data_IF_221343380009
#
_entry.id   IF_221343380009
#
_cell.length_a   1.000
_cell.length_b   1.000
_cell.length_c   1.000
_cell.angle_alpha   90.00
_cell.angle_beta   90.00
_cell.angle_gamma   90.00
#
_symmetry.space_group_name_H-M   'P 1'
#
loop_
_entity.id
_entity.type
_entity.pdbx_description
1 polymer ?
#
# COMPACT_ATOMS: atom_id res chain seq x y z
N UNK A 1 -16.01 1.71 18.56
CA UNK A 1 -16.54 3.18 17.31
C UNK A 1 -15.65 3.21 16.66
N UNK A 2 -13.87 3.95 16.94
CA UNK A 2 -13.45 3.95 15.68
C UNK A 2 -12.83 2.92 15.18
N UNK A 3 -12.42 1.93 15.82
CA UNK A 3 -11.88 0.26 14.93
C UNK A 3 -12.92 -0.23 14.27
N UNK A 4 -14.14 0.18 13.95
CA UNK A 4 -14.89 -0.63 12.81
C UNK A 4 -14.77 0.70 11.52
N UNK A 5 -15.25 1.56 11.44
CA UNK A 5 -15.48 2.51 10.56
C UNK A 5 -14.06 2.55 9.92
N UNK A 6 -12.66 2.41 10.56
CA UNK A 6 -11.14 1.98 9.96
C UNK A 6 -11.14 1.44 9.47
N UNK A 7 -11.78 -0.85 9.88
CA UNK A 7 -11.61 -1.43 8.89
C UNK A 7 -12.57 -1.52 7.99
N UNK A 8 -13.56 -0.96 7.71
CA UNK A 8 -14.30 -0.69 6.56
C UNK A 8 -13.54 -0.05 5.74
N UNK A 9 -12.71 1.21 6.21
CA UNK A 9 -11.80 2.44 5.38
C UNK A 9 -10.47 1.81 5.14
N UNK A 10 -10.05 0.39 5.59
CA UNK A 10 -8.88 -0.10 4.91
C UNK A 10 -8.69 -1.28 4.06
N UNK A 11 -10.32 -2.00 4.01
CA UNK A 11 -10.72 -3.46 3.51
C UNK A 11 -10.27 -2.76 1.93
N UNK A 12 -9.81 -3.76 1.70
CA UNK A 12 -8.58 -3.80 -0.05
C UNK A 12 -8.07 -2.81 -0.93
N UNK A 13 -7.62 -2.01 0.30
CA UNK A 13 -7.23 -0.78 0.22
C UNK A 13 -5.75 -1.31 0.04
N UNK A 14 -5.08 -2.13 0.11
CA UNK A 14 -4.36 -3.14 -0.01
C UNK A 14 -3.81 -3.25 -1.41
N UNK A 15 -5.21 -3.89 -2.26
CA UNK A 15 -5.20 -4.26 -3.54
C UNK A 15 -5.27 -3.24 -4.49
N UNK A 16 -6.39 -2.24 -4.25
CA UNK A 16 -6.25 -0.86 -5.07
C UNK A 16 -4.92 0.10 -4.88
N UNK A 17 -4.17 -0.24 -4.24
CA UNK A 17 -2.98 0.57 -4.09
C UNK A 17 -1.69 -0.60 -5.12
N UNK A 18 -2.42 -1.87 -4.75
CA UNK A 18 -1.34 -2.56 -5.68
C UNK A 18 -1.39 -2.25 -7.04
N UNK A 19 -2.65 -2.33 -7.60
CA UNK A 19 -2.89 -1.99 -9.09
C UNK A 19 -3.07 -0.74 -9.58
N UNK A 20 -2.75 -0.02 -8.70
CA UNK A 20 -2.30 1.58 -9.09
C UNK A 20 -0.66 1.35 -9.43
N UNK A 21 -0.12 0.74 -8.31
CA UNK A 21 1.22 0.18 -8.29
C UNK A 21 1.86 -0.22 -9.54
N UNK A 22 1.19 -1.15 -9.96
CA UNK A 22 1.54 -2.06 -10.94
C UNK A 22 1.81 -1.17 -12.35
N UNK A 23 0.78 -0.77 -12.85
CA UNK A 23 0.29 0.62 -13.38
C UNK A 23 1.04 1.58 -13.96
N UNK A 24 1.36 2.45 -12.99
CA UNK A 24 2.37 3.52 -12.63
C UNK A 24 3.75 3.35 -13.49
N UNK A 25 3.80 3.39 -14.39
CA UNK A 25 5.01 3.26 -15.80
C UNK A 25 5.85 4.72 -15.67
N UNK A 26 6.70 5.13 -15.24
CA UNK A 26 7.49 6.36 -15.27
C UNK A 26 7.08 7.09 -15.48
N UNK A 27 5.68 7.76 -16.35
CA UNK A 27 5.19 8.90 -16.43
C UNK A 27 3.52 8.92 -16.57
N UNK A 28 3.16 8.06 -16.38
CA UNK A 28 2.01 7.64 -15.76
C UNK A 28 1.57 8.20 -14.49
N UNK A 29 0.52 9.13 -14.58
CA UNK A 29 0.01 10.05 -13.48
C UNK A 29 -0.34 9.14 -11.99
N UNK A 30 -0.63 9.11 -11.12
CA UNK A 30 -1.40 8.76 -10.24
C UNK A 30 -3.03 8.88 -10.30
N UNK A 31 -3.35 9.77 -10.71
CA UNK A 31 -4.67 9.91 -11.65
C UNK A 31 -5.17 8.86 -12.82
N UNK A 32 -3.97 8.82 -13.85
CA UNK A 32 -4.52 7.95 -14.81
C UNK A 32 -4.40 6.72 -14.23
N UNK A 33 -3.63 6.38 -13.58
CA UNK A 33 -3.48 4.97 -12.61
C UNK A 33 -4.53 4.46 -12.34
N UNK A 34 -5.20 5.93 -11.57
CA UNK A 34 -6.61 5.18 -10.80
C UNK A 34 -7.55 5.48 -11.64
N UNK A 35 -7.80 5.74 -12.60
CA UNK A 35 -8.67 5.92 -13.29
C UNK A 35 -8.62 4.67 -14.00
N UNK A 36 -7.45 4.06 -14.58
CA UNK A 36 -7.94 2.60 -15.53
C UNK A 36 -8.60 1.80 -14.10
N UNK A 37 -7.86 1.61 -13.09
CA UNK A 37 -7.88 1.06 -12.32
C UNK A 37 -9.84 0.65 -11.72
N UNK A 38 -10.21 1.88 -11.70
CA UNK A 38 -11.77 2.20 -11.80
C UNK A 38 -12.53 2.49 -13.21
N UNK A 39 -11.71 2.02 -14.25
CA UNK A 39 -12.38 1.91 -15.64
C UNK A 39 -12.42 0.22 -15.39
N UNK A 40 -11.82 -0.39 -15.29
CA UNK A 40 -11.67 -1.81 -15.38
C UNK A 40 -11.88 -2.51 -14.31
N UNK A 41 -12.36 -2.06 -13.24
CA UNK A 41 -13.28 -2.57 -12.21
C UNK A 41 -12.09 -3.74 -11.17
N UNK A 42 -11.20 -3.28 -10.93
CA UNK A 42 -10.38 -4.54 -10.79
C UNK A 42 -10.75 -4.39 -9.02
N UNK A 43 -11.17 -3.56 -8.52
CA UNK A 43 -11.24 -3.29 -6.73
C UNK A 43 -12.87 -3.19 -6.93
N UNK A 44 -13.74 -4.40 -7.26
CA UNK A 44 -15.30 -4.18 -6.96
C UNK A 44 -15.68 -3.47 -5.47
N UNK A 45 -15.03 -4.27 -4.81
CA UNK A 45 -15.32 -3.68 -3.11
C UNK A 45 -15.62 -1.79 -2.83
N UNK A 46 -14.19 -1.59 -3.67
CA UNK A 46 -13.89 0.10 -3.44
C UNK A 46 -14.41 1.04 -4.84
N UNK A 47 -14.92 0.27 -5.43
CA UNK A 47 -15.16 1.39 -6.69
C UNK A 47 -16.42 2.30 -6.65
N UNK A 48 -16.83 2.43 -5.57
CA UNK A 48 -18.04 4.07 -5.05
C UNK A 48 -16.70 4.34 -4.92
N UNK A 49 -15.89 4.40 -3.57
CA UNK A 49 -15.15 4.89 -3.05
C UNK A 49 -14.05 5.71 -4.17
N UNK A 50 -13.09 4.87 -4.96
CA UNK A 50 -12.29 5.34 -5.77
C UNK A 50 -12.67 6.34 -7.03
N UNK A 51 -14.07 6.23 -7.20
CA UNK A 51 -14.53 7.52 -8.30
C UNK A 51 -15.35 8.66 -7.22
N UNK A 52 -15.23 8.61 -6.65
CA UNK A 52 -15.90 9.73 -5.81
C UNK A 52 -14.55 10.45 -5.56
N UNK A 53 -13.55 9.95 -5.14
CA UNK A 53 -12.03 10.48 -4.80
C UNK A 53 -11.75 11.30 -6.45
N UNK A 54 -11.90 11.02 -7.43
CA UNK A 54 -11.74 10.93 -8.63
C UNK A 54 -12.75 12.37 -9.11
N UNK A 55 -14.08 12.38 -8.89
CA UNK A 55 -14.73 13.43 -8.86
C UNK A 55 -14.59 14.61 -8.01
N UNK A 56 -14.07 14.42 -7.26
CA UNK A 56 -13.80 15.60 -6.18
C UNK A 56 -12.87 16.45 -6.04
N UNK A 57 -13.35 18.16 -6.15
CA UNK A 57 -12.95 19.03 -6.99
C UNK A 57 -12.21 19.59 -5.62
N UNK A 58 -10.33 20.03 -6.18
CA UNK A 58 -9.25 20.18 -4.90
C UNK A 58 -8.82 18.56 -4.95
N UNK A 59 -9.01 17.49 -5.36
CA UNK A 59 -7.84 16.67 -6.13
C UNK A 59 -7.83 15.60 -4.74
N UNK A 60 -7.44 14.30 -5.29
CA UNK A 60 -6.96 12.94 -4.50
C UNK A 60 -6.04 13.36 -3.87
N UNK A 61 -5.36 14.33 -3.27
CA UNK A 61 -4.16 14.37 -2.40
C UNK A 61 -4.55 13.40 -1.39
N UNK A 62 -5.04 13.78 -0.73
CA UNK A 62 -5.29 12.81 0.72
C UNK A 62 -4.74 11.07 0.07
N UNK A 63 -5.63 10.72 -0.78
CA UNK A 63 -5.55 8.87 -1.46
C UNK A 63 -4.07 8.87 -1.92
N UNK A 64 -3.60 9.94 -2.93
CA UNK A 64 -2.15 10.26 -3.29
C UNK A 64 -1.08 9.93 -2.35
N UNK A 65 -1.24 10.79 -1.34
CA UNK A 65 -0.57 10.80 -0.30
C UNK A 65 -0.47 9.66 0.10
N UNK A 66 -0.85 9.29 0.72
CA UNK A 66 -1.34 7.83 1.59
C UNK A 66 -0.17 6.68 0.80
N UNK A 67 -0.91 6.40 -1.10
CA UNK A 67 -0.32 5.52 -1.97
C UNK A 67 1.16 5.77 -1.77
N UNK A 68 1.40 6.70 -2.22
CA UNK A 68 3.18 7.74 -2.52
C UNK A 68 3.92 6.76 -1.09
N UNK A 69 3.20 7.07 0.31
CA UNK A 69 4.11 6.70 1.24
C UNK A 69 3.81 4.78 1.53
N UNK A 70 2.77 4.53 0.92
CA UNK A 70 2.62 2.79 1.27
C UNK A 70 3.78 2.05 0.39
N UNK A 71 3.97 2.74 -0.73
CA UNK A 71 4.89 2.26 -1.82
C UNK A 71 6.11 2.95 -1.65
N UNK A 72 6.57 3.91 -0.57
CA UNK A 72 7.96 4.47 -0.65
C UNK A 72 8.76 3.00 -0.53
N UNK A 73 10.04 3.38 -1.08
CA UNK A 73 11.64 2.22 -0.95
C UNK A 73 10.81 0.77 -1.71
N UNK A 74 9.39 0.77 -2.59
CA UNK A 74 9.05 -0.49 -3.29
C UNK A 74 9.73 0.09 -4.91
N UNK A 75 10.54 -0.25 -4.76
CA UNK A 75 11.33 0.49 -6.29
C UNK A 75 10.90 -0.96 -7.16
N UNK A 76 10.42 -0.59 -8.44
CA UNK A 76 9.83 -1.33 -9.55
C UNK A 76 11.05 -2.04 -9.82
N UNK A 77 12.23 -1.73 -9.62
CA UNK A 77 13.84 -2.51 -10.39
C UNK A 77 14.12 -3.72 -9.60
N UNK A 78 13.47 -3.55 -8.07
CA UNK A 78 13.67 -5.03 -7.60
C UNK A 78 12.11 -5.78 -7.63
N UNK A 79 12.98 -6.97 -8.29
CA UNK A 79 11.74 -8.00 -8.99
C UNK A 79 11.38 -8.87 -7.51
N UNK A 80 10.70 -8.17 -7.09
CA UNK A 80 9.53 -8.59 -6.15
C UNK A 80 8.48 -9.28 -6.96
N UNK A 81 7.77 -10.73 -6.42
CA UNK A 81 6.81 -11.11 -6.76
C UNK A 81 5.52 -10.74 -6.30
N UNK A 82 4.76 -10.78 -6.70
CA UNK A 82 3.45 -9.99 -6.94
C UNK A 82 3.11 -9.63 -5.05
N UNK A 83 2.58 -11.00 -5.26
CA UNK A 83 2.00 -11.12 -3.33
C UNK A 83 3.32 -10.38 -2.50
N UNK A 84 4.23 -10.39 -2.49
CA UNK A 84 5.00 -9.78 -1.57
C UNK A 84 5.21 -8.21 -1.84
N UNK A 85 4.63 -7.67 -2.80
CA UNK A 85 4.31 -6.21 -3.13
C UNK A 85 3.02 -6.21 -2.30
N UNK A 86 2.21 -6.53 -2.22
CA UNK A 86 0.53 -6.58 -1.77
C UNK A 86 0.84 -6.70 -0.43
N UNK A 87 1.51 -7.77 0.41
CA UNK A 87 1.76 -7.83 1.87
C UNK A 87 2.51 -6.49 1.80
N UNK A 88 3.81 -5.87 1.92
CA UNK A 88 4.41 -5.01 2.04
C UNK A 88 3.11 -3.47 2.25
N UNK A 89 2.74 -2.94 1.15
CA UNK A 89 1.49 -2.03 0.94
C UNK A 89 0.58 -2.38 1.90
N UNK A 90 0.23 -4.22 2.48
CA UNK A 90 -0.98 -4.12 3.37
C UNK A 90 -0.82 -4.00 4.93
N UNK A 91 0.75 -3.99 5.02
CA UNK A 91 1.77 -3.67 6.26
C UNK A 91 1.57 -2.15 6.28
N UNK A 92 2.27 -1.28 5.40
CA UNK A 92 2.07 0.08 5.02
C UNK A 92 0.33 0.58 5.70
N UNK A 93 0.18 -0.07 5.30
CA UNK A 93 -1.49 0.42 5.29
C UNK A 93 -2.16 0.13 6.82
N UNK A 94 -1.99 -0.71 6.95
CA UNK A 94 -1.93 -1.34 8.57
C UNK A 94 -1.42 -0.98 9.71
N UNK A 95 -0.15 -0.30 9.29
CA UNK A 95 0.56 0.40 10.39
C UNK A 95 -0.32 1.41 10.87
N UNK A 96 -0.88 2.16 10.03
CA UNK A 96 -1.86 3.46 10.58
C UNK A 96 -3.12 2.68 11.35
N UNK A 97 -3.39 1.45 11.19
CA UNK A 97 -4.27 0.77 12.08
C UNK A 97 -3.81 0.31 13.34
N UNK A 98 -2.43 -0.10 13.26
CA UNK A 98 -1.68 -0.18 14.44
C UNK A 98 -0.69 1.03 14.90
N UNK A 99 -1.32 2.14 15.45
CA UNK A 99 -0.86 2.92 16.18
C UNK A 99 0.33 2.53 16.97
N UNK A 100 1.59 2.93 16.96
CA UNK A 100 2.62 2.65 17.35
C UNK A 100 2.92 3.32 18.24
N UNK A 101 2.19 2.70 19.93
CA UNK A 101 2.98 3.31 20.88
C UNK A 101 4.69 3.13 21.25
N UNK A 102 5.04 1.83 20.74
CA UNK A 102 6.19 1.46 20.56
C UNK A 102 7.19 1.01 19.30
N UNK A 103 8.48 1.73 19.74
CA UNK A 103 9.99 1.34 19.20
C UNK A 103 9.72 0.12 18.62
N UNK A 104 9.62 -0.75 19.21
CA UNK A 104 9.62 -2.23 18.93
C UNK A 104 9.19 -2.81 17.20
N UNK A 105 8.03 -2.10 16.85
CA UNK A 105 7.50 -2.09 15.41
C UNK A 105 8.78 -1.41 14.49
N UNK A 106 9.04 -0.04 14.31
CA UNK A 106 10.23 0.22 13.74
C UNK A 106 11.27 -0.66 13.78
N UNK A 107 11.99 -1.29 14.89
CA UNK A 107 12.81 -1.95 15.01
C UNK A 107 12.49 -3.10 13.89
N UNK A 108 11.08 -3.76 14.25
CA UNK A 108 11.15 -4.98 13.35
C UNK A 108 11.29 -4.72 11.55
N UNK A 109 10.79 -3.37 11.40
CA UNK A 109 10.82 -2.89 9.86
C UNK A 109 12.17 -2.61 9.47
N UNK A 110 13.11 -1.96 10.52
CA UNK A 110 13.93 -1.50 10.16
C UNK A 110 15.27 -3.50 10.04
N UNK A 111 14.80 -3.91 10.81
CA UNK A 111 15.66 -5.59 10.65
C UNK A 111 14.71 -6.42 9.54
N UNK A 112 13.54 -6.45 8.80
CA UNK A 112 12.70 -6.53 7.79
C UNK A 112 13.56 -6.32 6.20
N UNK A 113 14.32 -5.00 6.52
CA UNK A 113 14.48 -4.39 5.28
C UNK A 113 16.08 -4.77 5.94
N UNK A 114 16.72 -5.05 6.70
CA UNK A 114 18.12 -5.09 6.42
C UNK A 114 18.34 -6.81 5.67
N UNK A 115 16.92 -7.45 6.22
CA UNK A 115 17.15 -9.29 5.81
C UNK A 115 17.23 -9.18 4.33
N UNK A 116 16.04 -8.12 3.92
CA UNK A 116 16.17 -8.16 2.45
C UNK A 116 17.33 -8.06 1.54
N UNK A 117 17.95 -6.68 2.22
CA UNK A 117 19.47 -6.47 1.54
C UNK A 117 20.63 -7.27 2.08
N UNK A 118 20.71 -8.30 2.78
CA UNK A 118 21.52 -9.24 3.20
C UNK A 118 22.46 -8.64 3.80
N UNK A 119 21.69 -7.28 4.86
CA UNK A 119 22.67 -7.31 5.54
C UNK A 119 22.93 -8.18 7.32
N UNK A 120 21.35 -8.54 7.19
CA UNK A 120 21.47 -9.49 8.53
C UNK A 120 21.19 -10.80 7.33
N UNK A 121 21.59 -12.08 8.29
CA UNK A 121 20.86 -13.33 8.08
C UNK A 121 19.34 -13.69 8.09
N UNK A 122 18.78 -14.14 7.23
CA UNK A 122 17.07 -14.78 7.12
C UNK A 122 16.99 -15.17 8.29
N UNK A 123 16.14 -15.43 9.60
CA UNK A 123 16.24 -16.07 10.98
C UNK A 123 15.29 -17.43 9.87
N UNK A 124 16.14 -18.18 10.74
CA UNK A 124 15.64 -19.61 10.50
C UNK A 124 14.88 -19.81 11.58
N UNK A 125 13.79 -19.94 11.67
CA UNK A 125 12.33 -20.42 12.80
C UNK A 125 12.60 -21.70 12.58
N UNK A 126 13.27 -22.90 14.01
CA UNK A 126 12.94 -23.86 13.39
C UNK A 126 11.78 -24.63 14.05
N UNK A 127 11.87 -25.65 13.65
CA UNK A 127 9.77 -26.39 13.01
C UNK A 127 9.41 -26.37 14.37
#
# INVERSE_FOLDING_TARGET
WRTRFYVVFVKDLDRAYFEIWKRIKGQTSFRDALQEVCTENLVPSRQKTLKAELQRPGGFLQLERQFRRCTEGISKEVKLPDWRVQELIAQEINYKRALPKTYAHYARKKLQIAEVLGMIPKAEIPA
#
